data_IF_247991575394
#
_entry.id   IF_247991575394
#
_cell.length_a   1.000
_cell.length_b   1.000
_cell.length_c   1.000
_cell.angle_alpha   90.00
_cell.angle_beta   90.00
_cell.angle_gamma   90.00
#
_symmetry.space_group_name_H-M   'P 1'
#
loop_
_entity.id
_entity.type
_entity.pdbx_description
1 polymer ?
#
# COMPACT_ATOMS: atom_id res chain seq x y z
N UNK A 1 10.50 -10.60 -24.41
CA UNK A 1 10.56 -9.09 -23.46
C UNK A 1 9.75 -8.91 -22.57
N UNK A 2 9.65 -7.94 -21.61
CA UNK A 2 8.86 -7.81 -20.58
C UNK A 2 8.47 -5.97 -20.66
N UNK A 3 7.52 -5.68 -20.96
CA UNK A 3 6.88 -4.52 -20.40
C UNK A 3 6.31 -4.09 -19.64
N UNK A 4 6.94 -2.65 -19.02
CA UNK A 4 6.38 -2.27 -17.52
C UNK A 4 5.79 -0.80 -17.83
N UNK A 5 4.94 -0.55 -17.33
CA UNK A 5 4.94 1.30 -16.93
C UNK A 5 5.51 1.50 -15.61
N UNK A 6 5.86 0.56 -14.88
CA UNK A 6 7.06 1.08 -13.64
C UNK A 6 8.53 1.26 -13.69
N UNK A 7 8.76 2.46 -13.57
CA UNK A 7 10.18 2.42 -13.82
C UNK A 7 11.03 1.76 -13.17
N UNK A 8 10.73 2.00 -11.55
CA UNK A 8 11.52 0.94 -10.47
C UNK A 8 11.42 -0.43 -10.48
N UNK A 9 10.13 -0.86 -10.84
CA UNK A 9 10.45 -2.35 -11.10
C UNK A 9 11.41 -2.64 -12.35
N UNK A 10 11.77 -2.10 -13.41
CA UNK A 10 12.88 -2.46 -14.24
C UNK A 10 13.87 -2.51 -13.39
N UNK A 11 14.04 -1.55 -12.06
CA UNK A 11 15.58 -1.46 -11.75
C UNK A 11 15.88 -2.36 -10.37
N UNK A 12 14.47 -2.74 -9.86
CA UNK A 12 14.26 -3.75 -8.98
C UNK A 12 14.61 -5.58 -9.31
N UNK A 13 13.47 -5.77 -10.39
CA UNK A 13 14.07 -6.95 -11.52
C UNK A 13 14.67 -6.95 -12.45
N UNK A 14 15.69 -6.05 -12.80
CA UNK A 14 16.50 -6.10 -13.65
C UNK A 14 17.70 -7.43 -12.96
N UNK A 15 17.93 -8.12 -14.56
CA UNK A 15 18.82 -8.85 -14.43
C UNK A 15 20.43 -8.43 -13.53
N UNK A 16 20.43 -6.90 -13.54
CA UNK A 16 21.75 -6.84 -13.40
C UNK A 16 21.88 -6.59 -11.86
N UNK A 17 20.95 -6.52 -10.74
CA UNK A 17 20.97 -6.38 -9.55
C UNK A 17 20.37 -7.61 -9.03
N UNK A 18 20.83 -7.67 -7.85
CA UNK A 18 19.92 -8.89 -7.44
C UNK A 18 18.96 -8.55 -6.56
N UNK A 19 18.07 -9.33 -5.95
CA UNK A 19 16.88 -8.98 -5.63
C UNK A 19 16.80 -8.37 -3.77
N UNK A 20 16.25 -7.33 -3.32
CA UNK A 20 16.88 -6.66 -2.16
C UNK A 20 16.20 -7.43 -1.26
N UNK A 21 16.73 -8.15 -0.13
CA UNK A 21 16.37 -8.92 0.84
C UNK A 21 15.54 -8.10 1.59
N UNK A 22 15.46 -6.62 1.96
CA UNK A 22 14.39 -5.32 2.51
C UNK A 22 13.43 -5.52 1.59
N UNK A 23 13.37 -5.82 0.38
CA UNK A 23 12.10 -5.95 -0.64
C UNK A 23 10.90 -6.73 -0.20
N UNK A 24 9.83 -5.93 -0.11
CA UNK A 24 8.23 -6.90 0.14
C UNK A 24 8.00 -7.80 -0.48
N UNK A 25 7.69 -9.06 0.59
CA UNK A 25 7.49 -10.34 0.39
C UNK A 25 6.61 -10.54 -1.07
N UNK A 26 6.13 -9.35 -1.57
CA UNK A 26 5.72 -9.47 -2.79
C UNK A 26 6.77 -9.65 -4.26
N UNK A 27 7.37 -8.96 -4.15
CA UNK A 27 8.39 -8.43 -4.95
C UNK A 27 9.19 -9.61 -4.63
N UNK A 28 9.62 -10.22 -3.80
CA UNK A 28 10.56 -11.37 -3.42
C UNK A 28 10.08 -12.39 -4.10
N UNK A 29 8.55 -12.82 -4.28
CA UNK A 29 8.05 -14.09 -5.02
C UNK A 29 7.98 -13.79 -6.12
N UNK A 30 7.68 -12.72 -7.09
CA UNK A 30 7.61 -12.17 -8.34
C UNK A 30 9.33 -12.93 -8.62
N UNK A 31 10.12 -12.03 -8.43
CA UNK A 31 11.43 -12.21 -8.76
C UNK A 31 12.36 -14.07 -8.57
N UNK A 32 11.44 -14.67 -7.61
CA UNK A 32 11.45 -15.87 -7.83
C UNK A 32 11.32 -16.98 -8.85
N UNK A 33 9.85 -16.42 -9.09
CA UNK A 33 9.42 -16.88 -10.14
C UNK A 33 9.59 -16.44 -11.84
N UNK A 34 10.08 -15.24 -11.79
CA UNK A 34 11.33 -14.91 -13.09
C UNK A 34 11.95 -15.53 -13.40
N UNK A 35 12.88 -15.69 -12.33
CA UNK A 35 14.35 -16.08 -12.07
C UNK A 35 14.67 -17.41 -13.11
N UNK A 36 13.09 -17.73 -12.79
CA UNK A 36 13.02 -18.83 -14.42
C UNK A 36 13.06 -19.20 -15.58
N UNK A 37 12.81 -17.61 -15.58
CA UNK A 37 12.44 -17.34 -17.28
C UNK A 37 13.93 -16.26 -17.46
N UNK A 38 14.23 -16.32 -19.45
CA UNK A 38 15.00 -15.52 -20.05
C UNK A 38 14.31 -14.21 -20.61
N UNK A 39 14.14 -13.36 -19.68
CA UNK A 39 13.41 -11.67 -20.22
C UNK A 39 14.74 -10.60 -20.01
N UNK A 40 13.99 -9.74 -20.72
CA UNK A 40 14.60 -8.24 -20.97
C UNK A 40 13.47 -7.77 -20.23
N UNK A 41 13.89 -6.48 -19.19
CA UNK A 41 12.54 -5.91 -18.74
C UNK A 41 12.60 -4.23 -18.99
N UNK A 42 11.77 -3.62 -19.91
CA UNK A 42 11.70 -1.87 -21.13
C UNK A 42 10.38 -1.78 -20.36
N UNK A 43 10.70 -0.42 -20.09
CA UNK A 43 10.03 0.91 -19.23
C UNK A 43 9.30 0.85 -20.53
N UNK A 44 7.98 1.35 -20.60
CA UNK A 44 6.90 1.86 -21.40
C UNK A 44 6.43 2.47 -20.78
N UNK A 45 6.00 4.04 -21.45
CA UNK A 45 5.46 5.69 -21.05
C UNK A 45 3.72 4.65 -20.56
N UNK A 46 2.86 5.53 -19.84
CA UNK A 46 1.92 5.07 -20.18
C UNK A 46 0.88 5.46 -21.56
N UNK A 47 0.95 6.57 -22.17
CA UNK A 47 0.47 6.67 -23.25
C UNK A 47 1.12 5.51 -24.36
N UNK A 48 2.10 4.80 -24.22
CA UNK A 48 2.38 3.66 -24.92
C UNK A 48 2.08 2.20 -24.50
N UNK A 49 1.42 2.61 -23.39
CA UNK A 49 0.68 0.95 -22.37
C UNK A 49 -0.64 1.34 -22.99
N UNK A 50 -0.95 2.00 -23.38
CA UNK A 50 -2.86 2.18 -23.08
C UNK A 50 -3.58 0.97 -23.18
N UNK A 51 -2.80 -0.25 -23.97
CA UNK A 51 -3.87 -0.86 -24.05
C UNK A 51 -3.88 -2.21 -22.71
N UNK A 52 -2.45 -2.24 -22.37
CA UNK A 52 -2.62 -2.87 -20.41
C UNK A 52 -3.21 -2.37 -19.65
N UNK A 53 -3.43 -0.40 -19.98
CA UNK A 53 -3.60 0.35 -19.35
C UNK A 53 -5.46 0.11 -18.96
N UNK A 54 -5.90 -0.31 -20.47
CA UNK A 54 -7.50 -0.41 -20.94
C UNK A 54 -7.94 -1.79 -20.16
N UNK A 55 -7.11 -2.81 -20.17
CA UNK A 55 -7.15 -4.32 -19.77
C UNK A 55 -7.38 -4.08 -18.58
N UNK A 56 -5.94 -3.34 -17.48
CA UNK A 56 -6.16 -3.48 -16.48
C UNK A 56 -6.98 -2.64 -15.38
N UNK A 57 -8.08 -2.04 -16.41
CA UNK A 57 -9.11 -1.16 -15.85
C UNK A 57 -10.72 -1.69 -15.87
N UNK A 58 -10.58 -2.90 -16.76
CA UNK A 58 -11.69 -3.75 -16.98
C UNK A 58 -12.52 -3.97 -15.96
N UNK A 59 -13.72 -3.94 -15.28
CA UNK A 59 -14.11 -4.52 -14.42
C UNK A 59 -13.91 -5.87 -14.41
N UNK A 60 -13.22 -6.68 -13.44
CA UNK A 60 -13.21 -7.80 -13.00
C UNK A 60 -14.14 -8.49 -12.32
N UNK A 61 -14.80 -10.01 -12.89
CA UNK A 61 -15.96 -10.67 -12.13
C UNK A 61 -15.73 -10.86 -10.33
N UNK A 62 -16.14 -10.85 -9.44
CA UNK A 62 -15.82 -10.54 -8.24
C UNK A 62 -15.09 -12.04 -7.48
N UNK A 63 -15.92 -13.05 -8.33
CA UNK A 63 -15.48 -14.66 -8.29
C UNK A 63 -13.93 -14.56 -8.26
N UNK A 64 -12.83 -13.78 -9.26
CA UNK A 64 -12.00 -14.19 -9.80
C UNK A 64 -10.80 -13.70 -8.48
N UNK A 65 -10.95 -13.13 -7.47
CA UNK A 65 -10.31 -12.18 -6.76
C UNK A 65 -9.42 -13.19 -5.37
N UNK A 66 -10.07 -13.88 -5.39
CA UNK A 66 -9.72 -14.97 -4.27
C UNK A 66 -8.46 -15.57 -4.28
N UNK A 67 -7.90 -15.98 -5.25
CA UNK A 67 -7.16 -17.15 -5.10
C UNK A 67 -5.38 -16.62 -5.24
N UNK A 68 -5.06 -15.72 -5.33
CA UNK A 68 -3.53 -14.88 -5.54
C UNK A 68 -3.46 -14.37 -4.68
N UNK A 69 -4.08 -14.10 -3.57
CA UNK A 69 -3.82 -13.11 -2.37
C UNK A 69 -3.72 -14.09 -0.97
N UNK A 70 -4.11 -15.26 -1.09
CA UNK A 70 -4.10 -16.12 0.40
C UNK A 70 -2.73 -16.23 1.07
N UNK A 71 -1.49 -16.27 0.10
CA UNK A 71 -0.21 -16.99 0.39
C UNK A 71 0.27 -15.53 1.08
N UNK A 72 -0.34 -14.18 0.30
CA UNK A 72 0.64 -13.09 0.58
C UNK A 72 0.07 -12.04 1.91
N UNK A 73 -1.00 -12.59 2.34
CA UNK A 73 -1.93 -12.39 3.54
C UNK A 73 -1.48 -13.42 4.85
N UNK A 74 -1.07 -14.31 4.60
CA UNK A 74 -0.39 -15.66 5.68
C UNK A 74 0.78 -14.85 5.92
N UNK A 75 1.44 -14.29 4.61
CA UNK A 75 2.99 -14.22 5.19
C UNK A 75 3.39 -12.95 5.78
N UNK A 76 1.91 -11.79 5.75
CA UNK A 76 2.00 -10.38 6.09
C UNK A 76 1.89 -10.63 7.57
N UNK A 77 0.79 -11.75 7.91
CA UNK A 77 0.15 -12.04 9.08
C UNK A 77 1.21 -12.66 10.27
N UNK A 78 2.06 -13.58 9.78
CA UNK A 78 3.53 -13.38 10.37
C UNK A 78 4.04 -12.70 10.98
N UNK A 79 4.49 -11.89 10.02
CA UNK A 79 5.07 -10.49 10.12
C UNK A 79 4.56 -9.41 11.36
N UNK A 80 3.26 -9.28 11.04
CA UNK A 80 2.84 -8.68 11.83
C UNK A 80 2.59 -9.39 13.35
N UNK A 81 2.65 -10.74 13.74
CA UNK A 81 2.47 -11.53 14.79
C UNK A 81 4.00 -11.12 15.67
N UNK A 82 5.06 -11.02 14.90
CA UNK A 82 6.39 -11.03 15.35
C UNK A 82 6.43 -9.48 15.64
N UNK A 83 5.32 -8.44 15.54
CA UNK A 83 5.99 -6.67 16.47
C UNK A 83 5.76 -6.99 17.55
N UNK A 84 6.94 -6.51 18.07
CA UNK A 84 6.19 -5.89 19.94
C UNK A 84 5.53 -4.77 20.33
N UNK A 85 4.05 -4.30 19.19
CA UNK A 85 3.78 -3.49 19.61
C UNK A 85 2.21 -4.14 19.11
N UNK A 86 0.89 -4.11 19.43
CA UNK A 86 -0.20 -4.45 19.40
C UNK A 86 -0.84 -3.39 18.58
N UNK A 87 -1.92 -4.38 17.59
CA UNK A 87 -2.59 -2.48 17.21
C UNK A 87 -4.08 -1.75 18.12
N UNK A 88 -3.90 -2.73 19.46
CA UNK A 88 -4.61 -2.35 20.64
C UNK A 88 -3.81 -1.18 21.16
N UNK A 89 -2.66 -1.38 21.23
CA UNK A 89 -1.80 -0.41 21.96
C UNK A 89 -1.74 0.67 20.98
N UNK A 90 -1.68 0.76 20.03
CA UNK A 90 -0.78 1.87 19.14
C UNK A 90 -2.89 2.89 19.06
N UNK A 91 -3.83 1.90 19.42
CA UNK A 91 -4.84 2.62 19.43
C UNK A 91 -5.14 3.00 20.61
N UNK A 92 -4.63 2.58 21.64
CA UNK A 92 -4.84 3.35 22.90
C UNK A 92 -3.98 4.64 22.87
N UNK A 93 -2.42 4.14 22.06
CA UNK A 93 -1.36 6.07 22.31
C UNK A 93 -1.70 6.68 21.38
N UNK A 94 -2.34 6.55 20.52
CA UNK A 94 -2.89 7.51 19.42
C UNK A 94 -4.07 8.32 20.03
N UNK A 95 -5.08 7.55 20.94
CA UNK A 95 -6.29 7.91 21.30
C UNK A 95 -5.96 9.39 22.66
N UNK A 96 -4.36 8.84 23.55
CA UNK A 96 -4.44 9.75 24.36
C UNK A 96 -3.74 10.92 23.81
N UNK A 97 -3.06 10.43 23.02
CA UNK A 97 -2.41 11.66 22.31
C UNK A 97 -2.99 13.06 21.91
N UNK A 98 -2.05 14.25 22.35
CA UNK A 98 -3.48 15.31 22.48
C UNK A 98 -3.67 15.85 21.05
N UNK A 99 -2.64 15.62 19.65
CA UNK A 99 -2.63 15.95 18.26
C UNK A 99 -3.71 15.04 17.79
N UNK A 100 -2.70 13.44 18.17
CA UNK A 100 -3.80 12.43 16.93
C UNK A 100 -5.17 12.11 17.29
N UNK A 101 -5.35 12.37 18.56
CA UNK A 101 -6.86 12.08 19.08
C UNK A 101 -7.76 13.32 18.55
N UNK A 102 -7.56 14.60 17.86
CA UNK A 102 -7.57 15.42 17.19
C UNK A 102 -8.00 15.26 15.32
N UNK A 103 -6.81 14.71 15.31
CA UNK A 103 -6.42 14.15 14.02
C UNK A 103 -7.60 12.91 13.61
N UNK A 104 -7.69 12.29 14.63
CA UNK A 104 -8.84 10.91 14.66
C UNK A 104 -10.52 11.13 14.31
N UNK A 105 -10.62 12.63 15.19
CA UNK A 105 -11.60 13.04 15.25
C UNK A 105 -11.73 13.90 13.97
N UNK A 106 -11.13 14.71 13.36
CA UNK A 106 -11.34 15.22 12.04
C UNK A 106 -11.16 13.90 11.04
N UNK A 107 -10.84 12.95 11.27
CA UNK A 107 -10.98 12.06 10.53
C UNK A 107 -12.25 10.83 10.22
N UNK A 108 -13.04 10.47 11.29
CA UNK A 108 -14.49 10.87 11.68
C UNK A 108 -15.39 11.33 11.12
N UNK A 109 -15.45 12.73 11.78
CA UNK A 109 -16.66 14.02 12.01
C UNK A 109 -16.26 14.90 10.46
N UNK A 110 -14.91 14.66 9.79
CA UNK A 110 -14.31 16.05 8.83
C UNK A 110 -13.57 16.64 9.51
N UNK A 111 -13.17 17.23 8.13
CA UNK A 111 -11.68 18.29 8.57
C UNK A 111 -12.30 19.50 8.29
N UNK A 112 -11.75 20.41 9.44
CA UNK A 112 -11.94 21.61 9.42
C UNK A 112 -11.33 22.43 8.53
N UNK A 113 -11.89 23.72 8.28
CA UNK A 113 -10.71 24.98 7.27
C UNK A 113 -9.25 25.17 7.74
N UNK A 114 -8.61 25.21 6.66
CA UNK A 114 -7.38 25.10 6.74
C UNK A 114 -6.70 26.03 7.82
N UNK A 115 -7.21 27.31 7.66
CA UNK A 115 -7.37 28.51 8.66
C UNK A 115 -7.50 28.45 9.99
N UNK A 116 -8.00 27.94 10.37
CA UNK A 116 -8.38 27.44 11.71
C UNK A 116 -7.72 26.36 12.46
N UNK A 117 -6.42 25.48 12.12
CA UNK A 117 -5.89 24.86 12.45
C UNK A 117 -5.14 25.12 13.41
N UNK A 118 -4.15 24.67 13.84
CA UNK A 118 -2.66 24.91 14.60
C UNK A 118 -1.50 24.43 13.76
N UNK A 119 -0.39 24.77 13.51
CA UNK A 119 0.58 24.46 12.53
C UNK A 119 0.95 22.89 13.02
N UNK A 120 1.07 22.66 14.13
CA UNK A 120 1.24 20.91 14.10
C UNK A 120 0.23 20.40 13.57
N UNK A 121 -1.22 20.77 13.13
CA UNK A 121 -1.72 20.11 12.84
C UNK A 121 -1.79 19.90 11.14
N UNK A 122 -1.23 21.17 10.53
CA UNK A 122 -1.27 21.37 9.54
C UNK A 122 -0.35 20.49 8.45
N UNK A 123 0.42 19.69 8.92
CA UNK A 123 1.35 18.87 8.59
C UNK A 123 0.49 17.72 8.31
N UNK A 124 -0.65 16.83 8.94
CA UNK A 124 -1.42 16.21 9.11
C UNK A 124 -2.41 16.77 7.84
N UNK A 125 -3.25 17.90 7.65
CA UNK A 125 -4.08 18.26 6.66
C UNK A 125 -3.67 17.86 5.40
N UNK A 126 -1.86 17.95 4.95
CA UNK A 126 -2.16 17.83 3.49
C UNK A 126 -1.92 16.54 3.17
N UNK A 127 -1.91 15.57 4.27
CA UNK A 127 -1.57 14.12 4.42
C UNK A 127 -3.58 13.40 4.09
N UNK A 128 -4.34 14.29 4.65
CA UNK A 128 -5.62 13.16 4.74
C UNK A 128 -6.59 13.56 3.94
N UNK A 129 -6.12 13.59 2.83
CA UNK A 129 -7.14 13.53 1.26
C UNK A 129 -7.12 11.78 0.94
N UNK A 130 -5.63 11.41 1.80
CA UNK A 130 -5.87 9.63 1.17
C UNK A 130 -6.31 9.13 2.51
N UNK A 131 -6.90 9.65 3.79
CA UNK A 131 -7.07 9.05 4.59
C UNK A 131 -8.35 8.74 4.73
N UNK A 132 -9.51 9.07 4.07
CA UNK A 132 -10.72 9.15 4.13
C UNK A 132 -11.54 7.65 3.81
N UNK A 133 -10.43 6.62 3.48
CA UNK A 133 -10.74 4.94 3.22
C UNK A 133 -9.92 4.36 4.51
N UNK A 134 -9.27 4.74 5.37
CA UNK A 134 -9.33 3.99 6.78
C UNK A 134 -9.76 4.40 7.58
N UNK A 135 -10.65 5.18 7.61
CA UNK A 135 -11.32 5.47 9.27
C UNK A 135 -11.84 4.13 10.14
N UNK A 136 -12.26 3.20 8.82
CA UNK A 136 -12.88 1.62 9.27
C UNK A 136 -11.66 1.22 10.37
N UNK A 137 -10.61 1.55 10.40
CA UNK A 137 -9.30 0.66 10.93
C UNK A 137 -9.32 1.02 12.56
N UNK A 138 -10.35 2.10 12.70
CA UNK A 138 -9.70 2.41 14.25
C UNK A 138 -11.65 2.23 15.08
N UNK A 139 -12.36 2.34 14.05
CA UNK A 139 -13.90 1.95 14.53
C UNK A 139 -14.42 0.56 15.25
N UNK A 140 -13.42 -0.40 15.42
CA UNK A 140 -13.77 -1.85 15.85
C UNK A 140 -14.31 -2.42 14.54
N UNK A 141 -14.54 -1.98 13.56
CA UNK A 141 -15.31 -2.72 12.77
C UNK A 141 -14.95 -3.44 11.65
N UNK A 142 -14.24 -4.81 12.49
CA UNK A 142 -13.42 -5.93 10.94
C UNK A 142 -14.91 -6.39 10.32
N UNK A 143 -15.16 -6.00 9.26
CA UNK A 143 -15.84 -6.43 8.34
C UNK A 143 -15.18 -6.23 6.55
#
# INVERSE_FOLDING_TARGET
>A
MLYTGHKPLRYLLGLSKGIPVLAASRLQRWAILLSGYEYDITYRSSKQNADVECLSRLPVSSRDVSSNTREATKMNESQIDCLPVSASEIAKATMYDRVLSKVLHFVLYGLPDRNSLSPELLSFYNKGTNCRLKAKFFSGVCV
#
